data_IF_672045959525
#
_entry.id   IF_672045959525
#
_cell.length_a   1.000
_cell.length_b   1.000
_cell.length_c   1.000
_cell.angle_alpha   90.00
_cell.angle_beta   90.00
_cell.angle_gamma   90.00
#
_symmetry.space_group_name_H-M   'P 1'
#
loop_
_entity.id
_entity.type
_entity.pdbx_description
1 polymer ?
#
# COMPACT_ATOMS: atom_id res chain seq x y z
N UNK A 1 38.49 38.55 49.19
CA UNK A 1 37.79 39.78 48.56
C UNK A 1 37.65 40.11 47.71
N UNK A 2 36.57 39.71 46.47
CA UNK A 2 36.04 40.74 45.43
C UNK A 2 35.73 39.98 44.85
N UNK A 3 33.68 40.42 45.36
CA UNK A 3 32.75 39.83 44.36
C UNK A 3 32.76 40.61 43.40
N UNK A 4 32.09 39.89 42.26
CA UNK A 4 30.91 40.50 41.29
C UNK A 4 30.04 39.41 40.22
N UNK A 5 28.72 38.83 40.66
CA UNK A 5 28.17 38.53 39.69
C UNK A 5 27.28 39.58 38.76
N UNK A 6 26.96 39.05 37.68
CA UNK A 6 26.07 39.67 36.89
C UNK A 6 26.10 38.73 35.78
N UNK A 7 24.79 38.18 35.93
CA UNK A 7 24.22 37.24 34.42
C UNK A 7 23.93 37.93 33.15
N UNK A 8 23.63 37.64 31.70
CA UNK A 8 22.14 38.10 31.16
C UNK A 8 22.80 36.96 29.79
N UNK A 9 22.22 36.08 29.73
CA UNK A 9 21.23 35.74 28.26
C UNK A 9 21.91 36.30 27.04
N UNK A 10 21.97 36.03 26.11
CA UNK A 10 21.56 36.54 24.73
C UNK A 10 21.51 34.85 23.51
N UNK A 11 20.26 34.11 23.99
CA UNK A 11 19.33 34.59 22.24
C UNK A 11 20.35 33.89 21.32
N UNK A 12 19.88 32.52 21.47
CA UNK A 12 18.76 31.76 20.90
C UNK A 12 18.61 32.60 19.33
N UNK A 13 19.01 32.17 18.46
CA UNK A 13 17.89 32.17 16.84
C UNK A 13 18.69 30.79 17.23
N UNK A 14 17.57 29.69 16.88
CA UNK A 14 17.48 28.47 16.34
C UNK A 14 16.64 28.68 14.85
N UNK A 15 17.34 28.73 13.76
CA UNK A 15 16.67 28.81 12.88
C UNK A 15 16.09 27.65 12.97
N UNK A 16 14.45 27.54 13.22
CA UNK A 16 13.34 26.91 12.98
C UNK A 16 13.09 26.99 11.54
N UNK A 17 13.50 26.24 10.57
CA UNK A 17 13.12 26.50 9.46
C UNK A 17 11.43 25.95 9.41
N UNK A 18 10.43 26.59 10.01
CA UNK A 18 8.96 26.46 9.57
C UNK A 18 9.10 26.09 7.88
N UNK A 19 9.04 25.24 7.95
CA UNK A 19 8.80 24.13 6.17
C UNK A 19 7.10 24.50 6.78
N UNK A 20 6.46 25.51 6.30
CA UNK A 20 5.23 25.40 5.69
C UNK A 20 4.95 24.46 4.80
N UNK A 21 3.78 23.53 5.48
CA UNK A 21 3.10 22.63 4.91
C UNK A 21 2.09 23.21 4.19
N UNK A 22 2.37 23.51 2.62
CA UNK A 22 1.78 24.30 1.76
C UNK A 22 0.41 23.28 1.36
N UNK A 23 0.31 22.03 1.95
CA UNK A 23 -0.78 20.89 1.99
C UNK A 23 -0.39 20.46 0.77
N UNK A 24 -0.41 19.19 0.69
CA UNK A 24 -0.14 18.11 -0.71
C UNK A 24 -1.68 18.67 -1.44
N UNK A 25 -1.75 18.93 -2.80
CA UNK A 25 -2.87 18.82 -3.37
C UNK A 25 -2.95 17.49 -4.36
N UNK A 26 -3.79 16.86 -3.98
CA UNK A 26 -4.49 15.36 -4.50
C UNK A 26 -5.40 15.32 -5.54
N UNK A 27 -5.05 15.04 -6.25
CA UNK A 27 -6.16 14.40 -7.65
C UNK A 27 -7.52 13.66 -6.51
N UNK A 28 -8.50 13.42 -7.56
CA UNK A 28 -9.57 12.77 -6.55
C UNK A 28 -9.59 11.49 -7.12
N UNK A 29 -8.08 11.23 -8.40
CA UNK A 29 -8.30 9.54 -8.49
C UNK A 29 -8.57 8.70 -7.75
N UNK A 30 -8.88 7.19 -7.49
CA UNK A 30 -8.69 6.13 -6.59
C UNK A 30 -8.22 4.76 -7.54
N UNK A 31 -6.83 4.71 -6.48
CA UNK A 31 -5.78 3.69 -7.42
C UNK A 31 -6.15 2.60 -6.78
N UNK A 32 -6.07 1.18 -7.64
CA UNK A 32 -5.73 0.00 -7.25
C UNK A 32 -4.53 -0.89 -7.72
N UNK A 33 -4.32 -1.90 -7.11
CA UNK A 33 -3.13 -2.53 -7.58
C UNK A 33 -3.57 -3.69 -7.96
N UNK A 34 -3.68 -3.95 -9.27
CA UNK A 34 -3.89 -5.96 -9.36
C UNK A 34 -2.75 -6.68 -9.79
N UNK A 35 -3.53 -7.62 -9.60
CA UNK A 35 -2.50 -9.23 -10.14
C UNK A 35 -3.21 -9.64 -11.79
N UNK A 36 -2.26 -9.49 -12.97
CA UNK A 36 -2.95 -10.13 -14.03
C UNK A 36 -2.48 -11.65 -13.88
N UNK A 37 -3.28 -12.53 -14.21
CA UNK A 37 -2.92 -14.19 -14.04
C UNK A 37 -3.74 -14.10 -15.20
N UNK A 38 -2.59 -15.40 -16.13
CA UNK A 38 -2.70 -16.41 -17.33
C UNK A 38 -3.22 -17.28 -17.35
N UNK A 39 -4.14 -18.21 -18.11
CA UNK A 39 -4.18 -19.57 -17.55
C UNK A 39 -5.84 -19.53 -17.12
N UNK A 40 -5.54 -20.44 -16.04
CA UNK A 40 -6.91 -20.98 -15.40
C UNK A 40 -7.40 -19.61 -14.77
N UNK A 41 -8.79 -19.79 -14.42
CA UNK A 41 -9.32 -18.82 -13.48
C UNK A 41 -9.60 -18.68 -12.03
N UNK A 42 -9.08 -17.84 -11.18
CA UNK A 42 -8.99 -18.20 -9.70
C UNK A 42 -10.52 -18.29 -9.65
N UNK A 43 -10.95 -19.45 -8.67
CA UNK A 43 -11.88 -19.23 -8.25
C UNK A 43 -12.91 -19.16 -7.09
N UNK A 44 -11.74 -18.37 -6.35
CA UNK A 44 -11.73 -17.91 -4.82
C UNK A 44 -9.72 -17.25 -4.56
N UNK A 45 -10.02 -15.42 -4.43
CA UNK A 45 -8.57 -14.56 -3.81
C UNK A 45 -9.31 -13.66 -3.19
N UNK A 46 -7.85 -13.60 -2.15
CA UNK A 46 -8.28 -12.54 -0.95
C UNK A 46 -6.63 -12.07 -0.96
N UNK A 47 -6.47 -11.08 0.15
CA UNK A 47 -5.35 -10.63 0.63
C UNK A 47 -5.43 -10.62 1.99
N UNK A 48 -4.24 -11.23 2.49
CA UNK A 48 -4.15 -10.58 3.79
C UNK A 48 -3.40 -10.18 4.01
N UNK A 49 -3.23 -8.85 5.51
CA UNK A 49 -2.16 -8.08 5.21
C UNK A 49 -1.29 -8.80 6.98
N UNK A 50 -0.43 -9.05 6.70
CA UNK A 50 0.66 -9.81 7.44
C UNK A 50 0.76 -8.61 8.49
N UNK A 51 0.80 -7.70 8.78
CA UNK A 51 0.59 -7.30 10.12
C UNK A 51 -0.31 -7.63 11.33
N UNK A 52 -1.54 -7.94 10.67
CA UNK A 52 -2.01 -7.95 11.84
C UNK A 52 -3.59 -9.57 11.66
N UNK A 53 -3.26 -9.79 10.40
CA UNK A 53 -3.92 -11.18 9.82
C UNK A 53 -5.20 -10.70 9.29
N UNK A 54 -5.60 -9.77 9.06
CA UNK A 54 -6.93 -9.07 8.70
C UNK A 54 -6.85 -9.76 7.06
N UNK A 55 -8.16 -10.23 6.91
CA UNK A 55 -8.26 -10.59 5.37
C UNK A 55 -9.06 -9.76 5.01
N UNK A 56 -8.61 -9.40 3.69
CA UNK A 56 -9.26 -8.18 2.57
C UNK A 56 -9.80 -8.59 1.44
N UNK A 57 -11.37 -9.11 1.53
CA UNK A 57 -12.08 -9.78 0.75
C UNK A 57 -12.67 -8.33 -0.62
N UNK A 58 -12.14 -9.05 -1.69
CA UNK A 58 -12.38 -7.95 -3.10
C UNK A 58 -13.99 -8.25 -3.81
N UNK A 59 -14.49 -9.06 -3.19
CA UNK A 59 -16.17 -9.46 -3.63
C UNK A 59 -17.17 -8.48 -3.66
N UNK A 60 -16.67 -7.71 -3.29
CA UNK A 60 -17.95 -5.95 -3.36
C UNK A 60 -16.75 -4.99 -3.92
N UNK A 61 -16.34 -5.31 -4.51
CA UNK A 61 -15.66 -4.62 -5.59
C UNK A 61 -15.79 -4.72 -7.31
N UNK A 62 -16.99 -4.48 -7.16
CA UNK A 62 -17.86 -4.58 -8.74
C UNK A 62 -17.47 -4.18 -10.46
N UNK A 63 -15.91 -3.92 -10.23
CA UNK A 63 -15.01 -3.50 -11.20
C UNK A 63 -13.85 -4.60 -11.55
N UNK A 64 -14.34 -5.76 -12.26
CA UNK A 64 -13.61 -6.98 -13.00
C UNK A 64 -13.17 -5.89 -14.59
N UNK A 65 -11.66 -5.82 -14.31
CA UNK A 65 -11.30 -4.95 -15.69
C UNK A 65 -11.96 -6.34 -16.60
N UNK A 66 -12.29 -6.19 -17.78
CA UNK A 66 -12.81 -6.93 -18.97
C UNK A 66 -11.85 -7.91 -18.78
N UNK A 67 -12.27 -9.35 -19.29
CA UNK A 67 -11.02 -10.53 -19.38
C UNK A 67 -10.77 -10.21 -20.89
N UNK A 68 -9.57 -10.32 -21.04
CA UNK A 68 -8.79 -10.32 -21.81
C UNK A 68 -8.90 -11.76 -22.04
N UNK A 69 -8.92 -12.28 -23.64
CA UNK A 69 -8.99 -14.00 -24.14
C UNK A 69 -7.69 -14.93 -23.53
N UNK A 70 -6.79 -14.28 -22.82
CA UNK A 70 -5.87 -14.68 -22.08
C UNK A 70 -5.28 -14.64 -20.83
N UNK A 71 -6.22 -14.03 -19.95
CA UNK A 71 -5.90 -13.77 -18.12
C UNK A 71 -7.23 -12.98 -17.89
N UNK A 72 -6.83 -12.65 -16.88
CA UNK A 72 -7.58 -11.85 -15.40
C UNK A 72 -6.94 -10.71 -14.67
N UNK A 73 -7.39 -10.25 -14.62
CA UNK A 73 -7.27 -8.78 -13.38
C UNK A 73 -7.66 -9.28 -12.16
N UNK A 74 -6.90 -9.01 -11.34
CA UNK A 74 -7.21 -9.43 -9.62
C UNK A 74 -6.98 -8.35 -8.14
N UNK A 75 -7.82 -7.50 -8.07
CA UNK A 75 -7.46 -6.89 -6.78
C UNK A 75 -6.59 -7.16 -6.02
N UNK A 76 -5.24 -6.86 -5.54
CA UNK A 76 -4.46 -7.05 -3.99
C UNK A 76 -4.82 -6.29 -3.72
N UNK A 77 -4.88 -4.88 -3.26
CA UNK A 77 -4.92 -3.31 -2.79
C UNK A 77 -5.22 -2.34 -3.47
N UNK A 78 -6.28 -2.00 -2.45
CA UNK A 78 -6.64 -0.30 -2.58
C UNK A 78 -6.53 0.92 -2.14
N UNK A 79 -6.10 2.10 -2.55
CA UNK A 79 -6.04 3.35 -1.78
C UNK A 79 -7.02 3.41 -0.14
N UNK A 80 -8.27 2.79 -0.13
CA UNK A 80 -8.41 2.57 0.84
C UNK A 80 -7.90 2.34 2.02
N UNK A 81 -6.43 1.75 1.80
CA UNK A 81 -5.59 1.46 3.14
C UNK A 81 -4.48 2.27 3.03
N UNK A 82 -5.07 3.92 2.41
CA UNK A 82 -3.84 4.81 2.01
C UNK A 82 -3.26 5.52 3.45
N UNK A 83 -4.94 5.56 4.21
CA UNK A 83 -3.93 6.22 5.44
C UNK A 83 -3.65 5.47 6.92
N UNK A 84 -4.23 3.90 6.50
CA UNK A 84 -3.03 3.02 7.40
C UNK A 84 -2.05 2.98 7.24
N UNK A 85 -1.53 2.94 5.71
CA UNK A 85 0.11 2.91 5.73
C UNK A 85 1.07 4.33 5.34
N UNK A 86 0.35 5.17 5.97
CA UNK A 86 1.27 6.72 5.83
C UNK A 86 2.44 6.61 6.40
N UNK A 87 3.41 6.74 5.94
CA UNK A 87 4.69 6.95 6.36
C UNK A 87 5.06 5.52 7.15
N UNK A 88 4.72 4.41 6.52
CA UNK A 88 5.24 3.45 6.26
C UNK A 88 4.90 1.96 5.46
N UNK A 89 5.90 1.31 5.58
CA UNK A 89 5.72 -0.08 4.76
C UNK A 89 4.92 -1.26 4.87
N UNK A 90 4.27 -2.16 4.81
CA UNK A 90 3.51 -3.58 5.33
C UNK A 90 3.34 -4.70 4.17
N UNK A 91 3.48 -5.90 4.65
CA UNK A 91 3.59 -7.13 3.79
C UNK A 91 2.23 -7.20 3.66
N UNK A 92 1.53 -7.54 2.17
CA UNK A 92 0.42 -8.22 1.95
C UNK A 92 0.69 -9.67 1.60
N UNK A 93 -0.05 -11.12 1.56
CA UNK A 93 -0.26 -11.93 1.22
C UNK A 93 -1.25 -12.04 0.26
N UNK A 94 -1.18 -11.97 -1.12
CA UNK A 94 -2.10 -12.22 -2.06
C UNK A 94 -2.57 -14.01 -2.40
N UNK A 95 -3.58 -14.16 -1.64
CA UNK A 95 -3.64 -15.84 -2.43
C UNK A 95 -5.07 -16.11 -3.39
N UNK A 96 -4.78 -16.72 -3.90
CA UNK A 96 -4.99 -17.06 -5.11
C UNK A 96 -5.20 -18.92 -5.09
N UNK A 97 -6.72 -19.17 -5.33
CA UNK A 97 -7.35 -20.95 -5.24
C UNK A 97 -7.92 -21.02 -6.95
N UNK A 98 -8.06 -22.28 -6.75
CA UNK A 98 -8.35 -23.02 -7.73
C UNK A 98 -8.99 -23.85 -7.41
N UNK A 99 -10.86 -24.09 -7.17
CA UNK A 99 -11.17 -25.42 -6.87
C UNK A 99 -10.96 -26.04 -5.14
N UNK A 100 -10.88 -24.49 -4.71
CA UNK A 100 -9.97 -24.49 -3.13
C UNK A 100 -9.10 -25.27 -2.71
N UNK A 101 -7.63 -25.36 -4.05
CA UNK A 101 -6.64 -25.47 -3.93
C UNK A 101 -5.65 -24.14 -3.84
N UNK A 102 -5.02 -23.74 -3.02
CA UNK A 102 -3.97 -22.72 -3.49
C UNK A 102 -3.08 -22.77 -4.39
N UNK A 103 -3.18 -22.15 -5.21
CA UNK A 103 -2.30 -22.06 -7.17
C UNK A 103 -1.50 -20.87 -6.80
N UNK A 104 -1.75 -19.89 -6.45
CA UNK A 104 -1.25 -18.35 -5.76
C UNK A 104 -0.85 -18.29 -4.53
N UNK A 105 0.35 -17.85 -4.27
CA UNK A 105 0.90 -16.96 -2.57
C UNK A 105 2.34 -16.67 -2.95
N UNK A 106 1.61 -15.55 -3.00
CA UNK A 106 2.24 -14.03 -3.56
C UNK A 106 2.60 -13.31 -2.71
N UNK A 107 3.59 -12.57 -2.10
CA UNK A 107 4.00 -11.56 -1.09
C UNK A 107 4.03 -10.40 -1.60
N UNK A 108 3.48 -9.61 -1.20
CA UNK A 108 3.59 -7.90 -1.84
C UNK A 108 4.32 -7.17 -0.68
N UNK A 109 4.33 -6.08 -1.16
CA UNK A 109 5.03 -4.58 -0.03
C UNK A 109 4.46 -4.06 -0.77
N UNK A 110 3.44 -2.96 0.46
CA UNK A 110 2.88 -1.23 -0.20
C UNK A 110 3.27 -0.89 1.53
N UNK A 111 3.21 0.78 0.76
CA UNK A 111 3.07 1.75 1.71
C UNK A 111 2.11 2.75 1.09
N UNK A 112 2.18 3.76 2.03
CA UNK A 112 1.20 4.84 2.24
C UNK A 112 1.87 6.22 1.82
N UNK A 113 1.90 7.20 0.37
CA UNK A 113 2.41 8.22 -0.04
C UNK A 113 1.20 9.13 0.54
N UNK A 114 1.72 10.33 0.03
CA UNK A 114 0.89 11.53 0.27
C UNK A 114 -0.74 11.47 0.02
N UNK A 115 -0.63 11.05 -1.60
CA UNK A 115 -1.75 11.08 -2.12
C UNK A 115 -2.41 9.38 -2.22
N UNK A 116 -1.76 8.52 -2.77
CA UNK A 116 -1.97 6.99 -2.69
C UNK A 116 -1.16 6.25 -2.17
N UNK A 117 -1.93 4.57 -2.32
CA UNK A 117 -0.85 3.28 -2.02
C UNK A 117 0.35 3.50 -3.29
N UNK A 118 1.53 3.02 -2.75
CA UNK A 118 2.17 2.80 -3.39
C UNK A 118 2.85 1.30 -3.34
N UNK A 119 3.18 0.78 -4.24
CA UNK A 119 3.38 -0.94 -4.40
C UNK A 119 5.14 -0.87 -4.96
N UNK A 120 5.71 -1.33 -3.32
CA UNK A 120 7.59 -1.13 -3.62
C UNK A 120 7.75 -2.60 -4.15
N UNK A 121 6.77 -3.81 -3.88
CA UNK A 121 7.26 -5.18 -4.52
C UNK A 121 6.12 -6.35 -4.55
N UNK A 122 6.60 -6.92 -5.07
CA UNK A 122 5.55 -8.05 -5.76
C UNK A 122 5.33 -8.07 -7.57
N UNK A 123 4.75 -9.23 -7.85
CA UNK A 123 4.69 -9.58 -9.71
C UNK A 123 3.33 -8.35 -9.88
N UNK A 124 3.43 -8.32 -10.92
CA UNK A 124 2.09 -7.33 -11.94
C UNK A 124 1.94 -8.56 -12.95
N UNK A 125 2.04 -9.45 -12.91
CA UNK A 125 1.46 -10.59 -13.80
C UNK A 125 2.17 -12.23 -12.99
N UNK A 126 0.95 -13.26 -13.53
CA UNK A 126 1.88 -14.45 -13.09
C UNK A 126 1.13 -15.30 -14.37
N UNK A 127 1.92 -16.50 -14.65
CA UNK A 127 0.92 -17.49 -15.33
C UNK A 127 0.82 -18.54 -15.24
N UNK A 128 -0.42 -19.75 -14.83
CA UNK A 128 -0.39 -20.64 -14.17
C UNK A 128 -0.36 -21.72 -14.96
N UNK A 129 0.80 -22.78 -15.29
CA UNK A 129 0.93 -23.42 -16.07
C UNK A 129 -0.21 -24.91 -16.18
N UNK A 130 -0.44 -25.05 -17.24
CA UNK A 130 -1.60 -26.03 -17.49
C UNK A 130 -1.31 -27.52 -17.38
#
# INVERSE_FOLDING_TARGET
>A
MKKYILIVLSIVFISLNSCEDLGTVCTTEFVTYNLFVKGDTLTEYFTIRIANNDTIDHREIEYFPESDTNGRSYIILSDGYRAELEGKKEYFNFIGKIEGKIVINEIYIFGGGECHIYKESGKNEITLEQ
#
